data_IF_329020759216
#
_entry.id   IF_329020759216
#
_cell.length_a   1.000
_cell.length_b   1.000
_cell.length_c   1.000
_cell.angle_alpha   90.00
_cell.angle_beta   90.00
_cell.angle_gamma   90.00
#
_symmetry.space_group_name_H-M   'P 1'
#
loop_
_entity.id
_entity.type
_entity.pdbx_description
1 polymer ?
#
# COMPACT_ATOMS: atom_id res chain seq x y z
N UNK A 1 -36.32 9.80 -17.17
CA UNK A 1 -36.09 10.15 -15.93
C UNK A 1 -35.30 8.62 -15.76
N UNK A 2 -33.81 8.39 -16.60
CA UNK A 2 -32.79 7.87 -16.68
C UNK A 2 -31.71 8.22 -16.44
N UNK A 3 -31.53 9.42 -16.45
CA UNK A 3 -29.88 10.09 -16.79
C UNK A 3 -29.22 10.62 -15.61
N UNK A 4 -29.63 10.87 -14.51
CA UNK A 4 -29.38 11.61 -13.13
C UNK A 4 -28.10 10.24 -12.82
N UNK A 5 -27.96 8.70 -12.95
CA UNK A 5 -27.48 7.83 -12.15
C UNK A 5 -25.92 8.04 -13.31
N UNK A 6 -25.93 8.17 -14.62
CA UNK A 6 -24.59 7.97 -15.08
C UNK A 6 -23.48 9.09 -14.99
N UNK A 7 -24.28 10.52 -14.44
CA UNK A 7 -23.29 11.33 -14.07
C UNK A 7 -22.44 11.30 -13.10
N UNK A 8 -23.39 10.84 -11.89
CA UNK A 8 -22.31 10.76 -10.50
C UNK A 8 -21.37 9.90 -10.73
N UNK A 9 -20.97 9.22 -11.25
CA UNK A 9 -20.11 7.59 -11.40
C UNK A 9 -19.03 8.36 -12.72
N UNK A 10 -19.29 9.77 -13.41
CA UNK A 10 -18.28 9.75 -14.08
C UNK A 10 -17.11 11.05 -13.44
N UNK A 11 -17.44 11.47 -12.59
CA UNK A 11 -16.61 12.72 -11.87
C UNK A 11 -16.10 12.15 -10.32
N UNK A 12 -15.36 10.88 -10.46
CA UNK A 12 -14.45 10.35 -9.17
C UNK A 12 -13.19 11.17 -9.54
N UNK A 13 -12.33 11.72 -8.78
CA UNK A 13 -10.85 12.51 -8.82
C UNK A 13 -9.88 11.18 -8.87
N UNK A 14 -8.65 11.38 -9.85
CA UNK A 14 -8.14 10.85 -10.00
C UNK A 14 -7.58 9.98 -8.73
N UNK A 15 -6.82 8.62 -8.55
CA UNK A 15 -6.65 8.57 -7.51
C UNK A 15 -5.57 8.80 -6.75
N UNK A 16 -4.68 9.75 -7.20
CA UNK A 16 -3.46 10.33 -6.96
C UNK A 16 -4.19 11.89 -5.77
N UNK A 17 -5.54 12.08 -6.32
CA UNK A 17 -5.94 13.09 -5.46
C UNK A 17 -6.36 12.64 -4.51
N UNK A 18 -6.41 10.86 -3.48
CA UNK A 18 -7.04 10.92 -2.19
C UNK A 18 -5.27 10.36 -1.78
N UNK A 19 -5.20 11.20 -0.04
CA UNK A 19 -4.04 10.70 0.29
C UNK A 19 -4.01 9.24 0.89
N UNK A 20 -3.02 8.98 1.11
CA UNK A 20 -2.66 7.15 1.19
C UNK A 20 -3.45 6.75 2.36
N UNK A 21 -4.86 6.26 2.40
CA UNK A 21 -5.18 5.67 3.41
C UNK A 21 -5.09 4.77 4.20
N UNK A 22 -3.76 3.92 3.93
CA UNK A 22 -3.05 3.05 4.06
C UNK A 22 -3.17 2.80 6.13
N UNK A 23 -2.89 3.99 6.20
CA UNK A 23 -2.66 4.40 8.28
C UNK A 23 -3.68 5.06 8.60
N UNK A 24 -4.77 5.27 7.85
CA UNK A 24 -6.02 5.97 8.47
C UNK A 24 -6.54 6.01 9.87
N UNK A 25 -6.79 4.70 9.98
CA UNK A 25 -7.68 4.00 11.43
C UNK A 25 -6.53 3.95 12.62
N UNK A 26 -5.26 3.24 12.75
CA UNK A 26 -4.15 3.19 13.30
C UNK A 26 -4.08 4.58 13.80
N UNK A 27 -3.70 5.69 12.76
CA UNK A 27 -3.10 6.81 13.49
C UNK A 27 -4.51 7.93 14.14
N UNK A 28 -5.28 7.42 13.77
CA UNK A 28 -6.56 8.24 14.03
C UNK A 28 -6.68 7.80 15.64
N UNK A 29 -6.42 6.42 16.29
CA UNK A 29 -6.49 5.59 17.25
C UNK A 29 -5.18 6.56 17.99
N UNK A 30 -4.09 6.36 17.79
CA UNK A 30 -3.14 7.13 18.15
C UNK A 30 -3.12 9.05 18.67
N UNK A 31 -3.65 9.41 17.47
CA UNK A 31 -4.14 10.54 17.99
C UNK A 31 -4.55 10.79 19.27
N UNK A 32 -5.60 9.86 19.86
CA UNK A 32 -6.43 10.15 20.89
C UNK A 32 -5.22 10.38 22.25
N UNK A 33 -3.85 9.83 21.93
CA UNK A 33 -2.78 10.04 22.94
C UNK A 33 -1.99 11.11 22.59
N UNK A 34 -2.53 11.82 21.77
CA UNK A 34 -1.79 13.30 21.24
C UNK A 34 -0.07 13.13 20.46
N UNK A 35 0.87 13.56 20.85
CA UNK A 35 1.88 13.73 19.96
C UNK A 35 2.85 12.37 20.03
N UNK A 36 2.94 12.37 21.28
CA UNK A 36 3.42 10.92 21.95
C UNK A 36 2.82 9.66 21.61
N UNK A 37 1.57 9.62 21.33
CA UNK A 37 1.06 8.26 20.67
C UNK A 37 1.38 8.64 19.11
N UNK A 38 1.04 9.54 18.41
CA UNK A 38 1.54 9.39 17.01
C UNK A 38 3.17 8.79 17.01
N UNK A 39 3.89 9.32 17.44
CA UNK A 39 5.51 9.20 17.10
C UNK A 39 5.30 7.16 18.19
N UNK A 40 4.76 6.97 18.95
CA UNK A 40 4.76 5.85 19.46
C UNK A 40 4.03 4.92 18.08
N UNK A 41 3.33 4.68 17.48
CA UNK A 41 2.72 4.46 16.32
C UNK A 41 3.92 4.22 15.23
N UNK A 42 4.40 5.30 14.59
CA UNK A 42 5.58 5.18 14.33
C UNK A 42 6.93 4.54 14.13
N UNK A 43 7.23 4.43 15.64
CA UNK A 43 7.99 3.41 16.05
C UNK A 43 7.50 1.89 16.08
N UNK A 44 6.65 1.70 16.61
CA UNK A 44 5.59 0.37 15.90
C UNK A 44 5.77 -0.39 14.43
N UNK A 45 5.35 0.79 13.67
CA UNK A 45 5.61 0.14 12.56
C UNK A 45 6.70 0.04 11.64
N UNK A 46 7.55 0.91 12.08
CA UNK A 46 8.98 0.65 11.69
C UNK A 46 9.63 -0.11 12.33
N UNK A 47 10.00 -0.59 14.06
CA UNK A 47 10.07 -2.03 14.01
C UNK A 47 9.61 -2.99 13.38
N UNK A 48 7.83 -2.99 13.18
CA UNK A 48 7.44 -4.24 12.21
C UNK A 48 8.11 -4.11 11.04
N UNK A 49 8.18 -3.58 10.21
CA UNK A 49 9.05 -3.65 8.97
C UNK A 49 10.76 -3.85 9.22
N UNK A 50 11.46 -3.46 10.06
CA UNK A 50 12.63 -3.98 10.08
C UNK A 50 12.46 -5.30 10.75
N UNK A 51 11.77 -5.85 11.52
CA UNK A 51 11.30 -7.31 11.47
C UNK A 51 11.70 -8.22 10.68
N UNK A 52 10.19 -7.88 10.01
CA UNK A 52 10.17 -8.51 9.15
C UNK A 52 10.75 -8.38 8.02
N UNK A 53 11.91 -7.54 7.31
CA UNK A 53 12.73 -7.87 6.39
C UNK A 53 13.93 -8.34 7.11
N UNK A 54 14.43 -8.40 8.25
CA UNK A 54 15.64 -9.72 9.09
C UNK A 54 14.75 -10.96 8.81
N UNK A 55 13.42 -11.47 9.09
CA UNK A 55 12.76 -12.11 9.05
C UNK A 55 12.62 -13.25 7.22
N UNK A 56 12.85 -12.26 6.70
CA UNK A 56 12.51 -12.22 5.65
C UNK A 56 14.19 -12.71 4.87
N UNK A 57 15.11 -12.53 5.56
CA UNK A 57 16.92 -12.28 4.42
C UNK A 57 17.00 -11.18 3.65
N UNK A 58 15.80 -10.01 3.86
CA UNK A 58 16.15 -8.86 3.23
C UNK A 58 16.75 -7.33 3.78
N UNK A 59 17.84 -6.72 3.70
CA UNK A 59 18.05 -6.15 3.89
C UNK A 59 18.18 -4.31 3.24
N UNK A 60 17.48 -4.35 2.22
CA UNK A 60 17.01 -2.68 1.57
C UNK A 60 16.03 -3.05 1.03
N UNK A 61 14.93 -2.37 1.22
CA UNK A 61 13.18 -2.67 0.70
C UNK A 61 13.02 -2.17 -0.26
N UNK A 62 13.90 -1.12 -1.28
CA UNK A 62 13.65 -0.64 -2.31
C UNK A 62 14.41 -1.43 -3.66
N UNK A 63 15.17 -2.06 -2.96
CA UNK A 63 16.07 -2.98 -4.20
C UNK A 63 15.75 -4.17 -3.59
N UNK A 64 15.65 -4.97 -2.84
CA UNK A 64 15.38 -6.33 -2.72
C UNK A 64 14.03 -7.25 -2.67
N UNK A 65 13.23 -6.55 -2.20
CA UNK A 65 11.61 -6.71 -2.54
C UNK A 65 11.56 -6.79 -3.84
N UNK A 66 11.06 -8.42 -4.01
CA UNK A 66 9.86 -8.41 -5.62
C UNK A 66 8.61 -9.23 -4.81
N UNK A 67 7.94 -9.58 -5.36
CA UNK A 67 6.79 -10.32 -5.57
C UNK A 67 6.54 -11.86 -5.22
N UNK A 68 8.26 -12.77 -5.38
CA UNK A 68 8.08 -13.94 -5.19
C UNK A 68 8.25 -14.03 -3.42
N UNK A 69 8.71 -12.96 -2.94
CA UNK A 69 8.01 -13.09 -1.32
C UNK A 69 7.10 -13.08 -1.01
N UNK A 70 6.10 -13.66 -1.69
CA UNK A 70 4.94 -13.55 -1.52
C UNK A 70 3.80 -14.67 -1.94
N UNK A 71 3.31 -15.60 -1.24
CA UNK A 71 2.63 -16.96 -1.47
C UNK A 71 0.63 -15.94 -2.17
N UNK A 72 0.33 -16.16 -3.17
CA UNK A 72 -0.91 -15.60 -3.27
C UNK A 72 -2.02 -17.09 -3.86
N UNK A 73 -1.39 -18.10 -3.56
CA UNK A 73 -2.20 -19.24 -3.60
C UNK A 73 -3.54 -19.29 -3.22
N UNK A 74 -3.66 -18.72 -2.15
CA UNK A 74 -5.28 -18.89 -1.31
C UNK A 74 -6.24 -17.73 -1.89
N UNK A 75 -5.64 -16.35 -2.36
CA UNK A 75 -6.02 -15.47 -2.84
C UNK A 75 -5.92 -15.72 -4.39
N UNK A 76 -5.63 -15.82 -4.82
CA UNK A 76 -5.44 -16.20 -6.90
C UNK A 76 -7.01 -15.97 -7.17
N UNK A 77 -7.53 -17.05 -6.97
CA UNK A 77 -8.68 -17.50 -7.51
C UNK A 77 -9.37 -16.25 -7.57
N UNK A 78 -9.65 -14.83 -6.48
CA UNK A 78 -10.24 -13.88 -6.32
C UNK A 78 -10.01 -13.07 -6.76
N UNK A 79 -8.49 -12.90 -7.82
CA UNK A 79 -8.35 -12.32 -8.73
C UNK A 79 -9.08 -12.65 -10.18
N UNK A 80 -9.66 -11.12 -10.79
CA UNK A 80 -9.92 -11.27 -12.01
C UNK A 80 -9.31 -11.96 -12.92
N UNK A 81 -9.43 -12.53 -14.13
CA UNK A 81 -8.23 -13.04 -14.88
C UNK A 81 -7.83 -12.44 -16.02
N UNK A 82 -7.75 -10.80 -15.84
CA UNK A 82 -7.57 -9.84 -16.72
C UNK A 82 -5.86 -9.57 -17.47
N UNK A 83 -4.96 -10.00 -15.72
CA UNK A 83 -3.64 -10.12 -16.77
C UNK A 83 -2.89 -10.06 -15.51
N UNK A 84 -2.17 -11.69 -15.34
CA UNK A 84 -1.24 -11.52 -13.78
C UNK A 84 0.12 -12.66 -14.41
N UNK A 85 1.15 -12.07 -14.15
CA UNK A 85 2.20 -12.57 -13.62
C UNK A 85 3.00 -12.01 -12.69
N UNK A 86 2.35 -11.93 -11.22
CA UNK A 86 3.20 -11.36 -10.37
C UNK A 86 2.93 -10.00 -10.04
N UNK A 87 1.94 -9.50 -10.74
CA UNK A 87 1.70 -8.12 -10.43
C UNK A 87 2.48 -7.02 -11.23
N UNK A 88 1.61 -6.27 -12.22
CA UNK A 88 2.88 -5.13 -13.35
C UNK A 88 1.76 -3.80 -13.12
N UNK A 89 2.22 -2.84 -12.79
CA UNK A 89 3.28 -2.40 -13.45
C UNK A 89 4.28 -0.95 -12.15
N UNK A 90 5.40 -1.25 -12.06
CA UNK A 90 6.38 -0.47 -11.86
C UNK A 90 7.59 -0.06 -12.68
N UNK A 91 7.63 1.19 -13.27
CA UNK A 91 8.57 1.78 -13.73
C UNK A 91 8.76 3.04 -12.99
N UNK A 92 10.17 3.04 -12.92
CA UNK A 92 11.10 4.50 -12.11
C UNK A 92 12.35 4.05 -12.86
N UNK A 93 13.33 5.09 -13.88
CA UNK A 93 13.82 5.35 -14.34
C UNK A 93 14.27 6.60 -13.48
N UNK A 94 15.52 6.93 -12.64
CA UNK A 94 15.51 8.13 -12.39
C UNK A 94 17.21 7.85 -12.55
N UNK A 95 17.81 8.94 -13.20
CA UNK A 95 19.04 9.16 -14.02
C UNK A 95 20.05 9.13 -12.89
N UNK A 96 21.42 8.62 -13.02
CA UNK A 96 22.54 8.57 -12.66
C UNK A 96 23.02 9.85 -12.54
N UNK A 97 23.35 10.54 -11.43
CA UNK A 97 24.14 11.48 -10.64
C UNK A 97 25.20 11.76 -10.30
#
# INVERSE_FOLDING_TARGET
MVAFGEVLMRSRPPAWEHPPRVFDRPFMYALHYGDEGIKHAVEIIKGEIETTMRLSGINDLMHDVHSDFVNTAEIDHLVPSIKHPYAQKAVRSTAKL
#
